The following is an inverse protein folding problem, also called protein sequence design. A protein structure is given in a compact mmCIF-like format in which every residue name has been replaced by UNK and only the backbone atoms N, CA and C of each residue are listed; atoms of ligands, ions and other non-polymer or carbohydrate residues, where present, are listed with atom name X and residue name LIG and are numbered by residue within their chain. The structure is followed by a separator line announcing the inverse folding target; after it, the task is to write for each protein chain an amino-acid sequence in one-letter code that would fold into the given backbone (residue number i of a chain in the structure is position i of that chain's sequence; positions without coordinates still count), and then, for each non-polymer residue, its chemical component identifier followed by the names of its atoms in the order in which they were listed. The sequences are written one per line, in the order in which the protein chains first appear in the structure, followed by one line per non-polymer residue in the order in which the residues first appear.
data_IF_304886661699
#
_entry.id   IF_304886661699
#
_cell.length_a   1.000
_cell.length_b   1.000
_cell.length_c   1.000
_cell.angle_alpha   90.00
_cell.angle_beta   90.00
_cell.angle_gamma   90.00
#
_symmetry.space_group_name_H-M   'P 1'
#
loop_
_entity.id
_entity.type
_entity.pdbx_description
1 polymer ?
#
# COMPACT_ATOMS: atom_id res chain seq x y z
N UNK A 1 1.11 21.70 -8.69
CA UNK A 1 1.03 20.82 -7.57
C UNK A 1 0.28 19.54 -8.17
N UNK A 2 0.92 18.11 -7.42
CA UNK A 2 -0.31 17.12 -8.09
C UNK A 2 -0.80 16.90 -6.53
N UNK A 3 -2.28 16.65 -6.66
CA UNK A 3 -2.28 16.09 -4.96
C UNK A 3 -2.09 15.25 -4.56
N UNK A 4 -2.27 14.85 -3.45
CA UNK A 4 -1.64 13.44 -2.67
C UNK A 4 -2.62 12.57 -3.59
N UNK A 5 -2.50 11.37 -3.40
CA UNK A 5 -2.59 10.06 -4.15
C UNK A 5 -2.16 8.92 -3.16
N UNK A 6 -3.34 8.13 -3.13
CA UNK A 6 -2.72 6.69 -3.02
C UNK A 6 -3.26 5.71 -4.27
N UNK A 7 -2.02 4.87 -4.18
CA UNK A 7 -2.12 3.74 -5.44
C UNK A 7 -1.49 2.28 -4.88
N UNK A 8 -2.29 1.01 -5.37
CA UNK A 8 -1.94 -0.07 -5.13
C UNK A 8 -1.16 -0.34 -6.83
N UNK A 9 -0.47 -0.53 -6.67
CA UNK A 9 0.65 -1.09 -7.80
C UNK A 9 1.04 -2.58 -8.03
N UNK A 10 0.96 -3.26 -8.85
CA UNK A 10 1.91 -4.49 -9.02
C UNK A 10 3.17 -4.41 -9.60
N UNK A 11 4.16 -4.98 -9.36
CA UNK A 11 5.24 -5.16 -9.15
C UNK A 11 6.57 -5.54 -10.62
N UNK A 12 4.86 -6.62 -11.42
CA UNK A 12 5.58 -7.14 -12.12
C UNK A 12 6.14 -8.52 -11.92
N UNK A 13 6.26 -8.86 -10.90
CA UNK A 13 6.33 -9.98 -10.01
C UNK A 13 4.95 -11.47 -9.63
N UNK A 14 4.03 -11.30 -9.46
CA UNK A 14 2.74 -11.71 -9.26
C UNK A 14 2.90 -11.20 -7.93
N UNK A 15 3.10 -9.90 -7.47
CA UNK A 15 2.86 -8.86 -6.02
C UNK A 15 2.13 -8.02 -6.45
N UNK A 16 2.14 -7.68 -5.12
CA UNK A 16 1.21 -5.83 -5.19
C UNK A 16 1.53 -5.64 -4.17
N UNK A 17 1.87 -3.81 -4.06
CA UNK A 17 2.02 -3.02 -3.10
C UNK A 17 1.47 -1.92 -2.52
N UNK A 18 1.49 -1.19 -1.68
CA UNK A 18 0.74 0.46 -1.69
C UNK A 18 1.83 1.30 -1.40
N UNK A 19 1.51 2.08 -2.79
CA UNK A 19 2.43 3.66 -2.45
C UNK A 19 1.41 4.80 -2.32
N UNK A 20 1.53 5.63 -1.52
CA UNK A 20 0.77 7.24 -1.19
C UNK A 20 2.25 8.45 -1.32
N UNK A 21 1.39 9.18 -1.59
CA UNK A 21 2.27 10.79 -1.52
C UNK A 21 1.55 11.84 -0.07
N UNK A 22 0.58 10.85 0.14
CA UNK A 22 0.04 11.44 1.74
C UNK A 22 0.77 11.25 2.67
N UNK A 23 1.26 12.88 3.15
CA UNK A 23 2.24 12.92 4.53
C UNK A 23 3.78 13.46 3.65
N UNK A 24 3.81 12.93 2.70
CA UNK A 24 5.59 13.02 2.36
C UNK A 24 5.67 14.42 1.44
N UNK A 25 7.18 14.88 1.80
CA UNK A 25 7.77 15.84 0.80
C UNK A 25 7.24 16.40 -0.84
N UNK A 26 7.65 16.95 -1.35
CA UNK A 26 7.23 17.17 -2.67
C UNK A 26 8.06 16.27 -3.30
N UNK A 27 7.03 15.19 -4.48
CA UNK A 27 8.46 14.31 -5.03
C UNK A 27 8.70 13.05 -4.27
N UNK A 28 8.52 12.98 -2.95
CA UNK A 28 8.62 11.91 -2.30
C UNK A 28 7.27 11.03 -2.06
N UNK A 29 7.65 9.68 -2.21
CA UNK A 29 6.19 8.86 -2.24
C UNK A 29 6.34 7.81 -1.17
N UNK A 30 5.67 6.95 -0.20
CA UNK A 30 6.16 6.32 0.56
C UNK A 30 5.55 4.68 0.24
N UNK A 31 6.27 4.06 0.28
CA UNK A 31 5.96 2.33 -0.25
C UNK A 31 6.02 1.57 1.16
N UNK A 32 4.48 0.99 0.79
CA UNK A 32 4.43 -0.17 1.86
C UNK A 32 3.96 -1.14 1.32
N UNK A 33 4.87 -2.03 1.40
CA UNK A 33 5.39 -3.83 0.78
C UNK A 33 5.00 -4.66 2.14
N UNK A 34 3.90 -5.34 2.11
CA UNK A 34 3.87 -6.86 3.44
C UNK A 34 4.80 -7.60 2.45
N UNK A 35 5.83 -7.68 1.71
CA UNK A 35 6.68 -8.60 1.45
C UNK A 35 7.57 -8.20 1.33
N UNK A 36 8.30 -7.49 1.92
CA UNK A 36 10.18 -6.97 1.53
C UNK A 36 10.84 -7.41 1.94
N UNK A 37 12.14 -7.50 0.81
CA UNK A 37 13.11 -7.95 0.57
C UNK A 37 14.44 -7.48 0.63
N UNK A 38 14.39 -6.13 0.87
CA UNK A 38 15.24 -5.07 0.91
C UNK A 38 15.74 -4.36 -0.47
N UNK A 39 14.60 -4.86 -1.19
CA UNK A 39 14.78 -4.54 -2.96
C UNK A 39 13.33 -3.97 -3.06
N UNK A 40 13.53 -2.65 -3.49
CA UNK A 40 12.87 -2.05 -4.58
C UNK A 40 12.45 -2.14 -5.82
N UNK A 41 11.33 -3.05 -6.64
CA UNK A 41 11.66 -3.80 -7.86
C UNK A 41 11.32 -2.33 -8.76
N UNK A 42 11.96 -2.78 -9.82
CA UNK A 42 11.97 -1.49 -10.65
C UNK A 42 11.04 -0.93 -11.54
N UNK A 43 9.85 -1.88 -11.80
CA UNK A 43 8.27 -1.78 -12.45
C UNK A 43 7.40 -0.60 -11.26
N UNK A 44 8.09 -0.67 -9.91
CA UNK A 44 7.70 0.00 -8.60
C UNK A 44 8.03 1.27 -9.01
N UNK A 45 9.28 1.16 -9.27
CA UNK A 45 10.28 2.66 -9.20
C UNK A 45 9.79 3.51 -10.76
N UNK A 46 9.74 2.69 -11.90
CA UNK A 46 8.90 3.58 -12.87
C UNK A 46 7.80 4.22 -13.18
N UNK A 47 6.64 3.08 -12.02
CA UNK A 47 5.26 3.48 -12.24
C UNK A 47 5.30 4.38 -11.35
N UNK A 48 5.95 4.41 -10.06
CA UNK A 48 6.30 6.14 -9.51
C UNK A 48 6.63 7.22 -10.48
N UNK A 49 7.50 7.29 -10.92
CA UNK A 49 8.21 8.32 -12.09
C UNK A 49 7.66 8.56 -12.85
N UNK A 50 6.54 7.62 -13.24
CA UNK A 50 5.48 7.97 -14.59
C UNK A 50 4.37 9.09 -13.68
N UNK A 51 4.03 8.39 -12.24
CA UNK A 51 3.01 9.24 -11.97
C UNK A 51 3.67 10.74 -11.17
N UNK A 52 4.68 10.58 -11.13
CA UNK A 52 5.52 12.45 -11.06
C UNK A 52 6.17 12.78 -12.09
N UNK A 53 5.95 13.02 -13.33
CA UNK A 53 6.44 13.74 -14.14
C UNK A 53 7.34 14.67 -13.63
N UNK A 54 8.88 15.01 -14.20
CA UNK A 54 9.59 16.12 -13.73
C UNK A 54 9.52 15.87 -12.07
N UNK A 55 8.74 15.68 -11.05
CA UNK A 55 9.15 15.47 -9.51
C UNK A 55 9.66 14.97 -8.79
N UNK A 56 9.62 13.35 -9.77
CA UNK A 56 10.14 12.66 -8.92
C UNK A 56 11.27 12.61 -8.09
N UNK A 57 11.29 12.38 -6.61
CA UNK A 57 12.84 12.52 -5.69
C UNK A 57 13.22 11.31 -5.27
N UNK A 58 12.52 10.54 -4.87
CA UNK A 58 12.81 9.28 -4.36
C UNK A 58 11.39 8.45 -3.98
N UNK A 59 11.31 7.11 -3.44
CA UNK A 59 10.78 5.99 -2.65
C UNK A 59 11.61 5.84 -1.56
N UNK A 60 10.65 6.50 -0.26
CA UNK A 60 10.66 5.69 0.83
C UNK A 60 10.20 4.51 1.74
N UNK A 61 11.09 3.50 1.78
CA UNK A 61 10.15 2.15 2.51
C UNK A 61 9.64 2.76 3.82
N UNK A 62 8.38 2.14 4.23
CA UNK A 62 7.47 2.08 5.09
C UNK A 62 7.18 0.93 6.02
N UNK A 63 7.91 0.61 7.44
CA UNK A 63 8.21 -0.98 7.83
C UNK A 63 6.31 -0.83 8.29
N UNK A 64 6.08 -1.92 7.81
CA UNK A 64 4.71 -2.57 8.30
C UNK A 64 4.55 -3.63 8.22
N UNK A 65 3.54 -4.42 8.60
CA UNK A 65 3.40 -5.79 8.96
C UNK A 65 3.65 -6.64 7.64
N UNK A 66 4.32 -7.97 7.75
CA UNK A 66 4.25 -8.56 6.78
C UNK A 66 3.46 -9.75 6.57
N UNK A 67 3.52 -9.91 5.42
CA UNK A 67 2.34 -11.16 5.32
C UNK A 67 2.83 -13.12 5.93
N UNK A 68 2.57 -13.54 5.97
CA UNK A 68 2.71 -14.74 6.40
C UNK A 68 2.69 -15.95 5.07
N UNK A 69 1.95 -15.22 3.84
CA UNK A 69 2.46 -16.85 2.80
C UNK A 69 2.37 -15.55 1.40
N UNK A 70 2.45 -16.52 0.64
CA UNK A 70 2.69 -15.92 -1.01
C UNK A 70 1.67 -15.11 -1.73
N UNK A 71 0.36 -15.14 -0.88
CA UNK A 71 -0.67 -14.42 -1.66
C UNK A 71 -1.78 -13.66 -0.99
N UNK A 72 -1.72 -13.11 0.15
CA UNK A 72 -1.88 -12.14 1.12
C UNK A 72 -1.42 -10.71 0.84
N UNK A 73 -0.58 -10.57 -0.41
CA UNK A 73 -0.20 -9.14 -0.65
C UNK A 73 -1.32 -8.21 -1.53
N UNK A 74 -2.05 -8.89 -1.96
CA UNK A 74 -3.38 -8.00 -2.70
C UNK A 74 -4.25 -7.61 -1.34
N UNK A 75 -4.29 -8.47 -0.54
CA UNK A 75 -5.48 -7.57 0.82
C UNK A 75 -4.58 -6.79 1.90
N UNK A 76 -3.37 -6.61 1.77
CA UNK A 76 -2.43 -6.25 2.60
C UNK A 76 -2.53 -4.73 1.65
N UNK A 77 -2.53 -4.75 0.46
CA UNK A 77 -2.44 -3.66 -0.13
C UNK A 77 -3.25 -2.83 -0.02
N UNK A 78 -4.82 -3.41 0.18
CA UNK A 78 -5.16 -2.45 0.18
C UNK A 78 -6.19 -2.30 1.62
N UNK A 79 -5.22 -3.03 2.40
CA UNK A 79 -5.37 -2.51 3.98
C UNK A 79 -4.45 -1.34 4.13
N UNK A 80 -3.20 -1.34 3.77
CA UNK A 80 -2.30 0.05 3.96
C UNK A 80 -3.23 0.73 2.91
N UNK A 81 -3.62 0.84 1.93
CA UNK A 81 -4.25 1.50 1.12
C UNK A 81 -5.64 2.70 2.01
N UNK A 82 -6.61 1.56 2.26
CA UNK A 82 -7.79 1.67 3.80
C UNK A 82 -6.75 2.21 4.47
N UNK A 83 -5.92 2.52 5.29
CA UNK A 83 -5.39 3.00 6.36
C UNK A 83 -5.53 4.60 6.10
N UNK A 84 -4.27 4.41 5.38
CA UNK A 84 -3.91 6.02 5.00
C UNK A 84 -5.76 7.03 3.97
N UNK A 85 -6.35 6.64 3.63
CA UNK A 85 -7.94 7.40 2.47
C UNK A 85 -8.53 7.55 4.31
N UNK A 86 -8.44 6.67 5.90
CA UNK A 86 -9.11 7.09 6.94
C UNK A 86 -7.89 7.65 7.53
N UNK A 87 -7.03 8.68 7.09
CA UNK A 87 -6.00 9.10 8.31
C UNK A 87 -5.61 8.49 9.20
N UNK A 88 -5.12 7.65 9.30
CA UNK A 88 -4.41 5.92 9.80
C UNK A 88 -3.23 5.65 9.10
N UNK A 89 -2.24 5.52 10.07
CA UNK A 89 -0.47 5.00 9.46
C UNK A 89 -0.90 3.47 9.67
N UNK A 90 -0.55 3.11 8.54
CA UNK A 90 -0.28 1.45 8.54
C UNK A 90 0.53 1.24 9.60
N UNK A 91 1.75 1.84 9.97
CA UNK A 91 2.65 0.92 10.45
C UNK A 91 2.43 0.60 11.74
N UNK A 92 1.18 1.18 12.41
CA UNK A 92 0.54 1.18 13.42
C UNK A 92 -0.65 0.48 13.79
N UNK A 93 -0.72 -0.63 12.84
CA UNK A 93 -1.53 -1.75 12.85
C UNK A 93 -1.13 -2.85 12.77
N UNK A 94 -1.77 -3.48 13.37
CA UNK A 94 -1.16 -4.73 13.81
C UNK A 94 -2.76 -5.87 13.00
N UNK A 95 -2.98 -6.30 12.22
CA UNK A 95 -4.17 -7.06 11.16
C UNK A 95 -4.02 -8.15 11.38
N UNK A 96 -5.44 -8.42 11.68
CA UNK A 96 -5.93 -9.86 11.86
C UNK A 96 -6.81 -10.62 10.62
N UNK A 97 -5.04 -11.21 9.94
CA UNK A 97 -4.61 -11.65 8.78
C UNK A 97 -6.15 -13.16 8.06
N UNK A 98 -6.29 -13.95 9.39
CA UNK A 98 -7.79 -14.38 9.20
C UNK A 98 -8.67 -14.47 8.36
N UNK A 99 -8.89 -12.75 9.28
CA UNK A 99 -10.03 -11.83 8.65
C UNK A 99 -10.12 -11.26 7.59
N UNK A 100 -8.73 -10.68 6.98
CA UNK A 100 -8.63 -9.52 6.52
C UNK A 100 -9.38 -9.69 5.12
N UNK A 101 -9.39 -11.29 4.28
CA UNK A 101 -10.24 -11.21 3.37
C UNK A 101 -11.36 -11.75 2.97
N UNK A 102 -12.13 -12.08 3.87
CA UNK A 102 -13.50 -12.34 4.73
C UNK A 102 -14.48 -10.87 4.45
N UNK A 103 -13.72 -10.07 5.63
CA UNK A 103 -13.86 -8.81 5.22
C UNK A 103 -13.63 -7.71 4.40
N UNK A 104 -12.64 -8.19 3.18
CA UNK A 104 -12.12 -7.20 1.84
C UNK A 104 -13.92 -8.03 1.06
N UNK A 105 -14.15 -9.17 1.04
CA UNK A 105 -15.18 -9.78 0.40
C UNK A 105 -16.91 -9.00 0.44
N UNK A 106 -16.45 -8.64 2.12
CA UNK A 106 -17.78 -7.83 2.59
C UNK A 106 -17.93 -6.90 2.04
N UNK A 107 -16.64 -6.07 2.07
CA UNK A 107 -16.28 -4.87 1.43
C UNK A 107 -16.88 -4.51 0.25
N UNK A 108 -16.47 -5.49 -0.31
CA UNK A 108 -16.79 -5.35 -2.07
C UNK A 108 -18.03 -5.06 -2.44
N UNK A 109 -18.98 -6.28 -1.64
CA UNK A 109 -20.27 -6.77 -1.45
C UNK A 109 -21.40 -5.58 -1.57
N UNK A 110 -20.81 -5.10 -0.19
CA UNK A 110 -21.79 -3.48 0.16
C UNK A 110 -21.70 -2.73 -0.12
N UNK A 111 -20.08 -2.43 -1.14
CA UNK A 111 -19.82 -1.29 -2.04
C UNK A 111 -19.11 0.00 -1.15
N UNK A 112 -18.37 -0.50 -0.05
CA UNK A 112 -18.14 0.19 0.79
C UNK A 112 -17.04 -0.07 1.70
N UNK A 113 -16.01 0.23 1.29
CA UNK A 113 -14.46 -0.13 2.04
C UNK A 113 -14.79 0.63 3.49
N UNK A 114 -14.00 -0.78 4.33
CA UNK A 114 -14.01 -0.36 6.47
C UNK A 114 -13.15 -0.64 6.11
N UNK A 115 -11.93 0.14 7.23
CA UNK A 115 -11.00 -0.12 8.10
C UNK A 115 -10.92 -1.61 8.37
N UNK A 116 -9.69 -2.74 8.07
CA UNK A 116 -9.52 -3.69 8.29
C UNK A 116 -9.52 -4.33 9.91
N UNK A 117 -9.93 -5.49 9.80
CA UNK A 117 -9.99 -6.36 10.99
C UNK A 117 -8.36 -5.93 11.60
N UNK A 118 -8.13 -5.59 12.93
CA UNK A 118 -7.13 -5.20 13.63
C UNK A 118 -6.85 -5.39 15.06
N UNK A 119 -5.94 -5.41 15.58
CA UNK A 119 -5.85 -5.79 17.64
C UNK A 119 -5.36 -4.55 18.19
#
# INVERSE_FOLDING_TARGET
MTSDFVQILHTGNSHWVCISSIGCTSGCVNLYDSLYNDIIDDEVEQQVKDLLPNNFVGIEVVPVQQQMNGSDCGVFAVAFATCLVFELNPSDFMFDIPRMRPHLLECLRAGEIKVFPHF
#
